data_IF_164821279175
#
_entry.id   IF_164821279175
#
_cell.length_a   1.000
_cell.length_b   1.000
_cell.length_c   1.000
_cell.angle_alpha   90.00
_cell.angle_beta   90.00
_cell.angle_gamma   90.00
#
_symmetry.space_group_name_H-M   'P 1'
#
loop_
_entity.id
_entity.type
_entity.pdbx_description
1 polymer ?
#
# COMPACT_ATOMS: atom_id res chain seq x y z
N UNK A 1 -1.50 32.63 5.52
CA UNK A 1 -2.37 31.59 5.02
C UNK A 1 -0.94 30.60 4.99
N UNK A 2 -1.18 29.86 6.45
CA UNK A 2 -0.57 28.46 6.62
C UNK A 2 -1.34 27.85 5.87
N UNK A 3 -0.10 27.15 5.04
CA UNK A 3 -0.20 25.48 4.43
C UNK A 3 -0.31 24.37 5.49
N UNK A 4 -1.44 24.11 5.35
CA UNK A 4 -1.73 22.87 6.59
C UNK A 4 -1.53 21.86 5.38
N UNK A 5 -0.19 21.09 5.69
CA UNK A 5 0.50 19.91 5.47
C UNK A 5 -0.05 19.24 6.34
N UNK A 6 -1.34 18.56 5.58
CA UNK A 6 -1.61 17.29 6.72
C UNK A 6 -1.16 15.74 6.08
N UNK A 7 -0.31 15.74 7.34
CA UNK A 7 0.61 14.78 7.04
C UNK A 7 -0.28 13.21 7.25
N UNK A 8 -1.02 12.62 6.60
CA UNK A 8 -1.83 11.60 7.03
C UNK A 8 -1.08 10.41 7.32
N UNK A 9 -0.60 10.37 6.12
CA UNK A 9 0.48 8.83 6.17
C UNK A 9 1.42 9.00 5.18
N UNK A 10 2.48 9.60 6.46
CA UNK A 10 3.82 9.44 5.93
C UNK A 10 4.56 8.12 6.91
N UNK A 11 5.23 7.22 6.26
CA UNK A 11 6.12 6.64 7.02
C UNK A 11 6.33 7.16 8.60
N UNK A 12 6.26 6.21 9.97
CA UNK A 12 5.85 6.87 11.18
C UNK A 12 7.62 6.89 11.55
N UNK A 13 7.38 9.08 12.09
CA UNK A 13 8.71 9.16 13.15
C UNK A 13 8.45 8.72 14.25
N UNK A 14 9.98 7.72 14.34
CA UNK A 14 9.98 6.84 15.51
C UNK A 14 11.14 7.44 15.85
N UNK A 15 11.03 7.63 17.50
CA UNK A 15 12.50 8.44 18.32
C UNK A 15 13.58 7.85 18.43
N UNK A 16 14.52 8.70 17.76
CA UNK A 16 15.78 8.46 17.48
C UNK A 16 16.71 7.20 18.58
N UNK A 17 16.41 6.10 18.67
CA UNK A 17 17.12 4.83 18.92
C UNK A 17 16.68 3.75 18.22
N UNK A 18 17.41 4.02 16.83
CA UNK A 18 17.11 2.64 16.06
C UNK A 18 18.07 1.95 16.51
N UNK A 19 17.29 0.85 17.56
CA UNK A 19 18.66 0.03 18.05
C UNK A 19 19.25 -1.44 16.92
N UNK A 20 18.30 -1.36 15.47
CA UNK A 20 19.05 -1.90 14.34
C UNK A 20 19.82 -1.65 13.81
N UNK A 21 20.69 0.39 14.08
CA UNK A 21 21.64 0.96 13.58
C UNK A 21 20.98 1.06 12.20
N UNK A 22 19.85 1.21 11.75
CA UNK A 22 19.78 1.21 10.20
C UNK A 22 19.49 2.57 9.77
N UNK A 23 19.78 3.05 8.51
CA UNK A 23 19.69 4.50 8.33
C UNK A 23 17.71 4.62 7.60
N UNK A 24 17.46 5.46 8.11
CA UNK A 24 15.84 5.61 7.85
C UNK A 24 15.65 7.04 7.11
N UNK A 25 14.99 6.85 5.58
CA UNK A 25 15.21 8.18 4.92
C UNK A 25 12.81 7.96 5.08
N UNK A 26 11.92 8.78 5.07
CA UNK A 26 11.10 8.92 5.06
C UNK A 26 10.56 9.42 3.57
N UNK A 27 9.58 9.02 3.22
CA UNK A 27 9.22 9.55 1.60
C UNK A 27 7.55 10.06 2.34
N UNK A 28 6.80 11.20 1.59
CA UNK A 28 5.64 11.34 1.98
C UNK A 28 4.80 10.73 0.73
N UNK A 29 3.62 10.49 0.42
CA UNK A 29 2.72 10.66 -0.42
C UNK A 29 2.39 12.22 -1.07
N UNK A 30 2.07 12.16 -2.22
CA UNK A 30 1.31 13.13 -2.78
C UNK A 30 0.31 13.90 -1.80
N UNK A 31 -0.71 15.17 -2.33
CA UNK A 31 -1.64 15.07 -1.41
C UNK A 31 -2.71 14.95 -2.48
N UNK A 32 -2.68 14.58 -3.59
CA UNK A 32 -3.90 13.77 -4.25
C UNK A 32 -3.64 12.55 -4.18
N UNK A 33 -4.89 11.82 -4.80
CA UNK A 33 -5.24 10.37 -5.37
C UNK A 33 -4.85 9.71 -6.35
N UNK A 34 -4.19 10.65 -7.36
CA UNK A 34 -3.18 10.00 -8.77
C UNK A 34 -2.63 8.72 -8.23
N UNK A 35 -3.18 7.69 -8.72
CA UNK A 35 -2.00 6.40 -8.85
C UNK A 35 -1.44 6.07 -10.11
N UNK A 36 -1.15 6.72 -10.68
CA UNK A 36 0.22 7.04 -11.78
C UNK A 36 1.19 7.90 -11.38
N UNK A 37 1.20 8.95 -10.02
CA UNK A 37 1.98 9.65 -10.25
C UNK A 37 2.99 8.72 -9.03
N UNK A 38 1.61 8.30 -8.10
CA UNK A 38 2.30 7.48 -6.52
C UNK A 38 3.17 5.97 -7.89
N UNK A 39 2.90 5.39 -8.97
CA UNK A 39 3.46 4.55 -9.56
C UNK A 39 5.05 4.59 -10.04
N UNK A 40 4.47 6.24 -10.51
CA UNK A 40 5.82 6.73 -11.01
C UNK A 40 6.77 7.54 -10.23
N UNK A 41 6.69 7.73 -8.82
CA UNK A 41 7.26 7.66 -7.70
C UNK A 41 8.36 6.60 -7.40
N UNK A 42 7.43 5.42 -7.38
CA UNK A 42 8.00 3.97 -7.27
C UNK A 42 9.22 4.25 -8.49
N UNK A 43 8.60 4.10 -9.48
CA UNK A 43 10.38 4.10 -10.79
C UNK A 43 11.21 4.77 -10.18
N UNK A 44 10.95 5.79 -10.29
CA UNK A 44 12.27 7.03 -9.83
C UNK A 44 12.93 6.35 -8.95
N UNK A 45 12.14 5.87 -7.45
CA UNK A 45 13.33 4.84 -6.43
C UNK A 45 13.55 3.61 -6.75
N UNK A 46 13.36 2.83 -7.93
CA UNK A 46 13.51 1.55 -8.59
C UNK A 46 15.50 1.32 -8.13
N UNK A 47 15.74 2.53 -8.84
CA UNK A 47 17.59 1.96 -8.80
C UNK A 47 18.29 2.20 -7.61
N UNK A 48 17.32 2.53 -6.27
CA UNK A 48 17.87 2.68 -4.70
C UNK A 48 18.25 0.93 -3.96
N UNK A 49 17.43 -0.05 -5.03
CA UNK A 49 16.96 -1.70 -4.80
C UNK A 49 18.55 -1.73 -5.09
N UNK A 50 19.92 -1.49 -5.96
CA UNK A 50 20.78 -2.21 -6.18
C UNK A 50 21.46 -1.31 -5.08
N UNK A 51 21.54 0.08 -4.69
CA UNK A 51 22.16 0.24 -3.81
C UNK A 51 22.03 -0.08 -2.36
N UNK A 52 21.26 -1.21 -2.16
CA UNK A 52 20.88 -2.53 -1.46
C UNK A 52 19.92 -1.34 0.03
N UNK A 53 19.15 -0.48 -0.28
CA UNK A 53 18.09 0.39 -0.22
C UNK A 53 17.06 -0.89 -0.26
N UNK A 54 16.12 -1.34 1.18
CA UNK A 54 15.16 -1.89 0.97
C UNK A 54 13.76 -0.31 0.64
N UNK A 55 12.80 -0.50 0.13
CA UNK A 55 12.04 0.31 -0.09
C UNK A 55 10.99 -0.33 0.86
N UNK A 56 10.44 0.13 1.67
CA UNK A 56 8.78 -0.37 2.61
C UNK A 56 7.43 0.57 1.90
N UNK A 57 6.53 0.10 1.59
CA UNK A 57 5.12 0.56 1.18
C UNK A 57 4.18 0.39 2.69
N UNK A 58 4.53 1.01 3.72
CA UNK A 58 3.84 0.73 4.81
C UNK A 58 1.89 1.22 4.74
N UNK A 59 1.21 0.49 4.58
CA UNK A 59 -0.37 1.18 4.05
C UNK A 59 -1.41 -0.42 4.65
N UNK A 60 -2.47 -0.33 4.14
CA UNK A 60 -3.10 -1.79 4.57
C UNK A 60 -4.43 -2.02 3.24
N UNK A 61 -4.37 -3.04 2.56
CA UNK A 61 -4.61 -4.19 1.99
C UNK A 61 -6.18 -3.17 1.52
N UNK A 62 -6.80 -3.47 2.66
CA UNK A 62 -8.42 -3.32 3.17
C UNK A 62 -8.58 -2.16 4.17
N UNK A 63 -9.08 -1.50 4.43
CA UNK A 63 -9.23 -0.19 5.09
C UNK A 63 -10.41 0.69 5.14
N UNK A 64 -11.66 -0.21 5.92
CA UNK A 64 -12.89 1.07 6.14
C UNK A 64 -12.63 0.97 8.05
N UNK A 65 -12.20 1.84 8.57
CA UNK A 65 -12.27 1.96 9.83
C UNK A 65 -13.62 2.21 10.21
N UNK A 66 -14.93 2.57 9.53
CA UNK A 66 -16.07 2.45 10.43
C UNK A 66 -16.58 0.91 10.23
N UNK A 67 -16.43 0.13 9.01
CA UNK A 67 -17.00 -0.48 9.02
C UNK A 67 -16.32 -1.98 10.29
N UNK A 68 -14.96 -1.54 10.47
CA UNK A 68 -14.16 -2.58 11.19
C UNK A 68 -14.60 -2.30 12.46
N UNK A 69 -15.19 -1.09 12.96
CA UNK A 69 -15.74 -0.83 14.46
C UNK A 69 -17.00 -1.11 14.35
N UNK A 70 -18.01 -1.10 13.26
CA UNK A 70 -19.12 -2.11 13.54
C UNK A 70 -19.06 -3.57 13.58
N UNK A 71 -17.94 -3.95 12.93
CA UNK A 71 -18.03 -5.31 12.63
C UNK A 71 -17.02 -6.19 13.96
N UNK A 72 -16.21 -5.55 14.46
CA UNK A 72 -15.71 -5.58 15.98
C UNK A 72 -15.91 -6.77 17.07
N UNK A 73 -17.63 -6.24 17.25
CA UNK A 73 -17.59 -7.24 18.61
C UNK A 73 -18.85 -8.40 17.76
N UNK A 74 -18.27 -8.61 16.56
CA UNK A 74 -19.22 -9.75 16.01
C UNK A 74 -18.30 -11.17 15.03
N UNK A 75 -18.11 -11.99 14.55
CA UNK A 75 -17.79 -13.10 13.56
C UNK A 75 -17.51 -12.18 12.18
N UNK A 76 -18.32 -11.14 11.81
CA UNK A 76 -18.79 -11.71 10.64
C UNK A 76 -17.45 -10.34 9.88
N UNK A 77 -17.21 -10.54 8.98
CA UNK A 77 -16.74 -9.92 8.04
C UNK A 77 -16.81 -8.94 6.95
N UNK A 78 -16.61 -8.33 6.69
CA UNK A 78 -17.06 -7.26 5.09
C UNK A 78 -17.28 -8.48 3.60
N UNK A 79 -18.19 -8.39 2.93
CA UNK A 79 -17.75 -9.33 1.83
C UNK A 79 -16.64 -8.73 1.07
N UNK A 80 -16.64 -7.28 0.92
CA UNK A 80 -15.42 -6.83 0.06
C UNK A 80 -14.36 -6.90 0.94
N UNK A 81 -13.69 -7.43 1.81
CA UNK A 81 -12.25 -7.63 2.77
C UNK A 81 -11.63 -8.57 2.13
N UNK A 82 -12.41 -9.81 1.52
CA UNK A 82 -11.79 -10.63 0.84
C UNK A 82 -11.53 -10.33 -0.66
N UNK A 83 -12.95 -9.94 -1.17
CA UNK A 83 -12.78 -10.00 -2.94
C UNK A 83 -11.69 -9.17 -3.26
N UNK A 84 -11.47 -7.56 -2.30
CA UNK A 84 -10.35 -6.81 -2.72
C UNK A 84 -9.31 -6.79 -2.60
N UNK A 85 -8.84 -7.80 -1.28
CA UNK A 85 -7.59 -8.52 -0.96
C UNK A 85 -6.82 -9.30 -2.38
N UNK A 86 -7.80 -9.92 -2.56
CA UNK A 86 -7.44 -10.85 -3.64
C UNK A 86 -7.51 -10.15 -5.14
N UNK A 87 -8.34 -8.97 -5.28
CA UNK A 87 -7.61 -8.02 -6.50
C UNK A 87 -6.35 -7.13 -6.50
N UNK A 88 -6.28 -7.12 -5.16
CA UNK A 88 -4.92 -6.57 -4.78
C UNK A 88 -3.68 -7.65 -4.75
N UNK A 89 -3.85 -8.65 -4.64
CA UNK A 89 -2.97 -9.99 -4.82
C UNK A 89 -2.39 -10.24 -6.01
N UNK A 90 -4.09 -10.25 -6.93
CA UNK A 90 -3.55 -10.36 -8.51
C UNK A 90 -2.88 -9.39 -8.96
N UNK A 91 -3.58 -8.20 -9.13
CA UNK A 91 -2.85 -6.62 -9.19
C UNK A 91 -1.19 -7.18 -8.84
N UNK A 92 -0.95 -6.92 -7.64
CA UNK A 92 0.42 -7.36 -7.39
C UNK A 92 1.34 -8.08 -7.90
N UNK A 93 0.80 -9.36 -7.96
CA UNK A 93 1.13 -10.79 -8.58
C UNK A 93 1.34 -10.51 -10.14
N UNK A 94 0.58 -9.60 -11.02
CA UNK A 94 0.61 -9.53 -11.91
C UNK A 94 2.28 -9.36 -13.21
N UNK A 95 2.05 -9.74 -14.24
CA UNK A 95 3.17 -9.66 -15.13
C UNK A 95 4.20 -8.16 -14.95
N UNK A 96 5.14 -7.84 -14.86
CA UNK A 96 5.72 -6.39 -14.79
C UNK A 96 4.73 -5.11 -15.74
N UNK A 97 4.42 -5.57 -17.50
CA UNK A 97 4.04 -5.42 -18.10
C UNK A 97 2.98 -5.09 -17.72
N UNK A 98 1.78 -5.65 -17.04
CA UNK A 98 0.29 -5.66 -16.72
C UNK A 98 0.77 -4.52 -15.35
N UNK A 99 1.10 -4.87 -14.29
CA UNK A 99 0.67 -4.34 -13.26
C UNK A 99 0.86 -2.78 -13.04
N UNK A 100 1.00 -1.77 -14.25
CA UNK A 100 0.69 -0.39 -13.66
C UNK A 100 -0.66 -0.38 -13.80
N UNK A 101 -1.30 -0.96 -15.13
CA UNK A 101 -2.52 -0.76 -15.70
C UNK A 101 -3.74 -1.33 -14.60
N UNK A 102 -2.97 -2.19 -13.97
CA UNK A 102 -4.07 -3.35 -12.85
C UNK A 102 -3.78 -2.35 -11.87
N UNK A 103 -3.05 -1.47 -11.28
CA UNK A 103 -2.96 -1.03 -10.05
C UNK A 103 -3.75 0.37 -10.27
N UNK A 104 -3.63 0.93 -11.73
CA UNK A 104 -4.78 1.86 -11.85
C UNK A 104 -6.32 1.48 -11.75
N UNK A 105 -6.88 0.57 -12.85
CA UNK A 105 -8.15 -0.16 -12.57
C UNK A 105 -8.52 -0.78 -11.37
N UNK A 106 -7.79 -0.92 -10.42
CA UNK A 106 -7.68 -1.39 -8.72
C UNK A 106 -8.60 -0.32 -7.91
N UNK A 107 -7.94 1.26 -8.45
CA UNK A 107 -8.87 2.27 -7.89
C UNK A 107 -10.15 2.73 -8.28
N UNK A 108 -10.64 2.21 -9.43
CA UNK A 108 -11.57 2.31 -10.54
C UNK A 108 -12.38 1.21 -10.07
N UNK A 109 -12.51 -0.03 -9.39
CA UNK A 109 -13.54 -0.88 -9.07
C UNK A 109 -14.58 -0.63 -8.73
N UNK A 110 -15.35 -0.90 -8.31
CA UNK A 110 -16.86 -0.09 -7.89
C UNK A 110 -17.13 0.14 -6.19
N UNK A 111 -16.33 -0.77 -5.50
CA UNK A 111 -16.60 -0.76 -4.33
C UNK A 111 -14.65 -0.64 -3.40
N UNK A 112 -14.15 0.35 -4.49
CA UNK A 112 -12.82 0.75 -4.06
C UNK A 112 -13.23 2.05 -2.54
N UNK A 113 -14.21 3.11 -3.11
CA UNK A 113 -14.68 3.67 -2.05
C UNK A 113 -14.78 3.19 -0.50
N UNK A 114 -16.05 2.33 -0.88
CA UNK A 114 -16.37 1.36 0.17
C UNK A 114 -15.15 0.85 1.15
N UNK A 115 -14.42 0.00 0.51
CA UNK A 115 -13.14 -0.50 1.14
C UNK A 115 -11.99 0.42 1.46
N UNK A 116 -12.46 1.85 0.95
CA UNK A 116 -10.91 2.65 0.91
C UNK A 116 -11.88 4.05 0.74
N UNK A 117 -12.03 4.61 2.46
CA UNK A 117 -13.26 6.01 1.74
C UNK A 117 -11.99 7.07 1.35
N UNK A 118 -10.73 7.19 1.63
CA UNK A 118 -9.43 7.27 1.16
C UNK A 118 -8.53 6.62 0.98
N UNK A 119 -7.88 7.17 -0.18
CA UNK A 119 -6.59 6.18 -0.77
C UNK A 119 -5.51 6.62 0.02
N UNK A 120 -4.82 6.88 1.07
CA UNK A 120 -3.53 7.10 1.56
C UNK A 120 -2.83 6.08 2.23
N UNK A 121 -4.08 4.57 2.35
CA UNK A 121 -3.65 3.49 2.66
C UNK A 121 -3.38 2.70 1.69
N UNK A 122 -3.50 2.89 0.43
CA UNK A 122 -3.36 1.95 -0.42
C UNK A 122 -2.11 2.32 -1.41
N UNK A 123 -2.21 3.70 -1.50
CA UNK A 123 -1.38 4.58 -2.30
C UNK A 123 0.15 4.07 -2.31
N UNK A 124 0.61 3.69 -0.50
CA UNK A 124 2.27 3.17 -0.42
C UNK A 124 1.82 1.47 -1.34
N UNK A 125 1.08 1.19 -1.53
CA UNK A 125 1.62 -0.72 -2.41
C UNK A 125 1.74 0.15 -3.88
N UNK A 126 0.98 0.96 -4.48
CA UNK A 126 1.53 1.82 -5.75
C UNK A 126 2.96 2.00 -6.20
N UNK A 127 3.56 3.02 -4.88
CA UNK A 127 5.18 3.27 -4.44
C UNK A 127 5.71 2.07 -4.71
N UNK A 128 5.57 1.26 -3.96
CA UNK A 128 6.17 -0.40 -4.14
C UNK A 128 6.39 -1.46 -5.39
N UNK A 129 4.84 -1.10 -5.81
CA UNK A 129 4.67 -1.72 -7.45
C UNK A 129 5.34 -1.47 -8.49
N UNK A 130 5.86 -0.09 -8.38
CA UNK A 130 6.67 0.87 -8.71
C UNK A 130 7.81 0.71 -8.90
N UNK A 131 8.60 0.39 -7.73
CA UNK A 131 9.71 -0.03 -7.21
C UNK A 131 10.38 -1.49 -7.49
N UNK A 132 9.05 -2.20 -7.95
CA UNK A 132 9.49 -3.67 -8.15
C UNK A 132 10.70 -4.10 -9.80
N UNK A 133 10.43 -3.31 -10.20
CA UNK A 133 11.08 -3.30 -11.93
C UNK A 133 9.93 -4.36 -12.43
N UNK A 134 10.84 -5.43 -12.82
CA UNK A 134 10.77 -6.60 -13.44
C UNK A 134 10.25 -7.45 -12.25
N UNK A 135 10.73 -7.42 -10.92
CA UNK A 135 10.36 -8.87 -10.32
C UNK A 135 8.57 -8.67 -9.88
N UNK A 136 8.20 -10.31 -10.27
CA UNK A 136 6.83 -10.46 -9.61
C UNK A 136 6.66 -10.23 -8.32
N UNK A 137 5.24 -9.78 -7.76
CA UNK A 137 5.07 -9.58 -6.63
C UNK A 137 4.43 -11.27 -5.90
N UNK A 138 4.88 -11.27 -4.63
CA UNK A 138 4.21 -12.45 -3.71
C UNK A 138 3.55 -11.60 -2.61
N UNK A 139 2.21 -12.68 -2.57
CA UNK A 139 1.94 -12.36 -1.10
C UNK A 139 2.48 -13.53 0.08
N UNK A 140 3.29 -12.84 0.64
CA UNK A 140 3.68 -13.63 1.69
C UNK A 140 2.69 -14.29 3.14
N UNK A 141 1.75 -13.10 3.12
CA UNK A 141 1.00 -13.60 4.49
C UNK A 141 -0.44 -12.81 4.23
N UNK A 142 -1.24 -12.81 4.90
CA UNK A 142 -2.75 -12.10 4.88
C UNK A 142 -3.61 -12.55 6.17
N UNK A 143 -4.12 -11.45 6.93
CA UNK A 143 -4.89 -11.88 7.85
C UNK A 143 -6.80 -10.92 7.52
N UNK A 144 -7.60 -10.95 7.18
CA UNK A 144 -8.99 -10.55 7.45
C UNK A 144 -9.57 -10.59 8.46
N UNK A 145 -9.85 -8.85 9.03
CA UNK A 145 -10.46 -8.64 10.11
C UNK A 145 -11.62 -7.78 10.29
N UNK A 146 -12.92 -8.09 9.88
CA UNK A 146 -14.04 -7.50 9.53
C UNK A 146 -13.98 -6.45 8.30
N UNK A 147 -13.74 -5.24 8.73
CA UNK A 147 -13.76 -4.45 7.59
C UNK A 147 -11.90 -3.72 7.12
N UNK A 148 -11.43 -4.57 7.54
CA UNK A 148 -10.02 -4.45 7.41
C UNK A 148 -8.96 -5.79 6.62
N UNK A 149 -8.25 -5.85 6.62
CA UNK A 149 -7.08 -6.76 6.10
C UNK A 149 -5.45 -6.43 6.21
N UNK A 150 -4.90 -7.01 6.73
CA UNK A 150 -3.22 -7.04 7.44
C UNK A 150 -2.75 -7.95 6.03
N UNK A 151 -2.41 -7.40 5.14
CA UNK A 151 -1.59 -8.56 4.07
C UNK A 151 0.25 -7.58 3.75
N UNK A 152 0.80 -8.70 3.69
CA UNK A 152 2.15 -8.52 3.43
C UNK A 152 2.33 -9.01 1.73
N UNK A 153 3.40 -8.27 1.46
CA UNK A 153 3.89 -8.58 0.05
C UNK A 153 5.55 -8.08 -0.43
N UNK A 154 5.88 -9.01 -1.31
CA UNK A 154 7.11 -8.83 -1.30
C UNK A 154 7.59 -8.58 -2.97
N UNK A 155 8.24 -8.16 -3.49
CA UNK A 155 9.13 -7.71 -4.52
C UNK A 155 10.33 -8.36 -4.64
N UNK A 156 11.41 -9.01 -5.36
CA UNK A 156 12.57 -9.75 -5.31
C UNK A 156 12.85 -10.92 -4.18
N UNK A 157 14.08 -10.74 -4.04
CA UNK A 157 14.72 -11.63 -3.02
C UNK A 157 15.39 -10.53 -1.90
N UNK A 158 15.28 -11.03 -0.60
CA UNK A 158 15.38 -9.72 0.02
C UNK A 158 16.78 -11.13 1.00
#
# INVERSE_FOLDING_TARGET
MGVMTRITHAAEVVRLENRLNVPIVQVSLYANEDADAHYRLGQILESLRDEGILIIGAGMAVRNTADYRATKATDQGMPYTVTFEKALTETITAKPAERQAKMDALLKRHDTRDVHPTFNHLLPTHIAAGAAGLDVGKKLWDLPEGGINWAQYRFGTV
#
